data_IF_741198374367
#
_entry.id   IF_741198374367
#
_cell.length_a   1.000
_cell.length_b   1.000
_cell.length_c   1.000
_cell.angle_alpha   90.00
_cell.angle_beta   90.00
_cell.angle_gamma   90.00
#
_symmetry.space_group_name_H-M   'P 1'
#
loop_
_entity.id
_entity.type
_entity.pdbx_description
1 polymer ?
#
# COMPACT_ATOMS: atom_id res chain seq x y z
N UNK A 1 -24.91 -2.47 8.49
CA UNK A 1 -24.47 -1.10 8.95
C UNK A 1 -24.04 -0.21 7.65
N UNK A 2 -24.40 0.43 7.04
CA UNK A 2 -23.63 1.30 6.19
C UNK A 2 -22.99 2.07 7.03
N UNK A 3 -21.55 2.23 6.52
CA UNK A 3 -20.14 2.59 7.24
C UNK A 3 -20.46 4.56 6.86
N UNK A 4 -21.65 4.81 6.81
CA UNK A 4 -22.25 6.37 6.60
C UNK A 4 -21.68 7.16 7.62
N UNK A 5 -20.10 7.74 7.79
CA UNK A 5 -19.29 8.02 8.91
C UNK A 5 -19.55 8.44 10.05
N UNK A 6 -19.12 7.23 10.44
CA UNK A 6 -18.44 6.98 11.63
C UNK A 6 -17.97 8.59 12.31
N UNK A 7 -17.12 9.27 11.53
CA UNK A 7 -16.08 10.72 11.69
C UNK A 7 -17.11 11.31 12.28
N UNK A 8 -18.14 11.78 11.17
CA UNK A 8 -18.95 12.56 10.99
C UNK A 8 -20.24 12.36 12.10
N UNK A 9 -20.40 11.09 11.96
CA UNK A 9 -21.24 11.15 13.47
C UNK A 9 -20.79 11.60 15.24
N UNK A 10 -19.67 11.15 15.03
CA UNK A 10 -18.95 11.84 16.51
C UNK A 10 -19.07 12.87 16.35
N UNK A 11 -18.26 13.89 15.05
CA UNK A 11 -18.47 15.39 14.97
C UNK A 11 -19.44 15.89 15.26
N UNK A 12 -20.84 15.19 14.80
CA UNK A 12 -21.78 16.10 14.78
C UNK A 12 -22.10 16.02 16.21
N UNK A 13 -22.17 14.98 16.98
CA UNK A 13 -22.37 14.72 18.43
C UNK A 13 -21.56 15.76 19.61
N UNK A 14 -20.08 15.88 19.43
CA UNK A 14 -19.20 16.74 20.11
C UNK A 14 -18.71 17.82 19.40
N UNK A 15 -18.90 18.29 18.35
CA UNK A 15 -18.93 19.60 17.53
C UNK A 15 -19.54 20.02 16.96
N UNK A 16 -20.95 19.54 16.39
CA UNK A 16 -21.97 20.29 15.71
C UNK A 16 -22.50 19.97 14.35
N UNK A 17 -23.48 19.99 13.61
CA UNK A 17 -23.54 19.27 12.03
C UNK A 17 -22.77 20.54 11.22
N UNK A 18 -22.71 21.69 11.38
CA UNK A 18 -22.02 22.58 10.52
C UNK A 18 -20.32 22.37 10.62
N UNK A 19 -19.82 21.79 11.46
CA UNK A 19 -18.51 20.97 11.64
C UNK A 19 -18.43 19.74 10.76
N UNK A 20 -19.43 18.83 11.30
CA UNK A 20 -18.98 17.41 10.72
C UNK A 20 -19.24 17.69 8.88
N UNK A 21 -19.95 18.61 8.76
CA UNK A 21 -19.70 18.88 7.32
C UNK A 21 -18.30 19.19 6.45
N UNK A 22 -17.42 19.51 7.08
CA UNK A 22 -16.11 19.97 6.78
C UNK A 22 -15.32 18.79 6.98
N UNK A 23 -15.49 17.80 7.75
CA UNK A 23 -15.08 16.43 7.57
C UNK A 23 -15.16 15.74 6.97
N UNK A 24 -13.98 15.37 6.62
CA UNK A 24 -13.75 13.66 6.03
C UNK A 24 -15.15 12.46 6.03
N UNK A 25 -15.16 11.72 5.74
CA UNK A 25 -15.44 10.46 6.14
C UNK A 25 -15.88 9.35 6.62
N UNK A 26 -13.88 9.13 6.64
CA UNK A 26 -13.41 7.70 7.35
C UNK A 26 -12.75 7.95 8.09
N UNK A 27 -12.34 7.56 9.27
CA UNK A 27 -11.35 6.93 10.21
C UNK A 27 -10.41 5.60 9.30
N UNK A 28 -9.35 5.56 9.32
CA UNK A 28 -8.76 4.59 9.43
C UNK A 28 -8.11 3.90 10.69
N UNK A 29 -8.26 2.97 10.81
CA UNK A 29 -8.00 1.64 12.52
C UNK A 29 -6.29 1.18 11.76
N UNK A 30 -5.62 1.23 12.07
CA UNK A 30 -4.38 0.30 12.20
C UNK A 30 -3.72 0.02 13.24
N UNK A 31 -4.10 -1.72 13.79
CA UNK A 31 -3.72 -2.17 15.35
C UNK A 31 -5.13 -1.63 15.92
N UNK A 32 -3.57 -0.88 17.38
CA UNK A 32 -5.00 -0.14 18.17
C UNK A 32 -4.89 1.39 17.92
N UNK A 33 -4.36 1.60 16.88
CA UNK A 33 -4.33 3.18 16.87
C UNK A 33 -5.86 3.37 15.94
N UNK A 34 -6.11 4.94 15.94
CA UNK A 34 -6.86 5.09 15.23
C UNK A 34 -6.69 6.72 14.45
N UNK A 35 -6.38 6.80 12.56
CA UNK A 35 -5.89 7.91 11.99
C UNK A 35 -6.97 8.47 11.80
N UNK A 36 -7.38 10.22 11.60
CA UNK A 36 -7.98 11.06 11.27
C UNK A 36 -7.61 11.60 9.96
N UNK A 37 -7.99 11.92 8.41
CA UNK A 37 -7.68 12.98 8.06
C UNK A 37 -7.88 13.87 8.46
N UNK A 38 -6.75 14.78 8.04
CA UNK A 38 -7.20 16.48 8.46
C UNK A 38 -7.95 17.11 6.96
N UNK A 39 -8.92 17.80 6.87
CA UNK A 39 -9.00 18.26 5.62
C UNK A 39 -8.24 19.68 5.40
N UNK A 40 -8.19 20.14 4.03
CA UNK A 40 -7.19 21.26 3.91
C UNK A 40 -7.28 22.53 4.34
N UNK A 41 -6.86 23.21 4.93
CA UNK A 41 -6.58 24.33 5.75
C UNK A 41 -7.52 24.67 7.28
N UNK A 42 -7.69 22.90 7.67
CA UNK A 42 -8.03 22.89 9.37
C UNK A 42 -7.09 22.59 10.32
N UNK A 43 -6.76 23.13 11.50
CA UNK A 43 -5.74 22.86 12.14
C UNK A 43 -6.41 21.74 13.09
N UNK A 44 -5.31 20.65 12.69
CA UNK A 44 -5.34 19.19 13.74
C UNK A 44 -6.01 19.17 14.90
N UNK A 45 -5.52 20.48 15.69
CA UNK A 45 -5.93 20.29 17.08
C UNK A 45 -7.65 20.50 17.61
N UNK A 46 -8.11 21.06 16.43
CA UNK A 46 -10.16 21.40 16.39
C UNK A 46 -10.48 19.78 16.54
N UNK A 47 -9.41 18.59 15.85
CA UNK A 47 -10.22 17.33 15.85
C UNK A 47 -10.06 16.86 17.34
N UNK A 48 -9.45 17.17 18.01
CA UNK A 48 -9.40 16.55 19.91
C UNK A 48 -10.15 16.33 20.41
N UNK A 49 -11.40 16.68 20.31
CA UNK A 49 -12.52 16.09 21.03
C UNK A 49 -13.14 15.21 20.25
N UNK A 50 -13.09 14.84 18.93
CA UNK A 50 -13.58 13.67 18.23
C UNK A 50 -12.87 12.54 18.53
N UNK A 51 -10.92 12.76 18.95
CA UNK A 51 -10.55 11.70 19.15
C UNK A 51 -9.77 10.91 20.33
N UNK A 52 -10.71 12.02 21.09
CA UNK A 52 -11.10 11.66 22.58
C UNK A 52 -12.85 10.73 22.74
N UNK A 53 -13.66 11.00 21.78
CA UNK A 53 -14.29 10.42 21.93
C UNK A 53 -14.29 9.04 20.86
N UNK A 54 -13.65 9.05 20.32
CA UNK A 54 -12.62 7.49 19.64
C UNK A 54 -12.63 6.30 20.60
N UNK A 55 -11.97 7.12 21.71
CA UNK A 55 -10.81 6.82 22.89
C UNK A 55 -11.91 5.89 23.61
N UNK A 56 -13.22 7.02 24.47
CA UNK A 56 -14.44 6.51 24.48
C UNK A 56 -14.94 5.32 24.33
N UNK A 57 -15.81 5.47 22.66
CA UNK A 57 -16.53 4.41 22.12
C UNK A 57 -15.89 3.26 21.73
N UNK A 58 -13.91 3.25 21.82
CA UNK A 58 -13.48 1.72 21.26
C UNK A 58 -12.74 1.60 22.02
N UNK A 59 -12.82 1.12 22.99
CA UNK A 59 -11.97 0.55 24.36
C UNK A 59 -10.24 -0.30 23.50
N UNK A 60 -10.42 -1.01 22.81
CA UNK A 60 -8.96 -1.38 21.91
C UNK A 60 -8.45 -0.48 21.36
N UNK A 61 -9.15 1.13 21.16
CA UNK A 61 -8.18 1.97 20.42
C UNK A 61 -7.66 2.18 21.17
N UNK A 62 -5.88 2.82 21.44
CA UNK A 62 -4.96 3.31 22.54
C UNK A 62 -4.61 4.32 22.23
N UNK A 63 -4.78 4.95 20.74
CA UNK A 63 -3.98 6.10 20.36
C UNK A 63 -4.85 6.84 19.18
N UNK A 64 -4.97 7.97 19.19
CA UNK A 64 -5.49 9.02 18.09
C UNK A 64 -4.49 9.49 17.57
N UNK A 65 -4.19 9.87 15.98
CA UNK A 65 -3.34 10.67 15.12
C UNK A 65 -4.22 11.52 14.15
N UNK A 66 -4.10 12.80 13.90
CA UNK A 66 -4.32 13.64 12.99
C UNK A 66 -3.38 13.23 11.30
N UNK A 67 -3.58 12.68 10.52
CA UNK A 67 -2.69 11.75 9.21
C UNK A 67 -2.70 13.29 8.23
N UNK A 68 -2.11 14.52 8.09
CA UNK A 68 -1.83 15.42 7.34
C UNK A 68 -2.33 15.27 6.18
N UNK A 69 -2.86 16.29 5.31
CA UNK A 69 -2.62 16.32 3.57
C UNK A 69 -1.18 16.27 2.80
N UNK A 70 -1.07 15.49 2.03
CA UNK A 70 0.63 15.31 1.20
C UNK A 70 1.42 14.19 1.69
N UNK A 71 2.29 13.93 0.95
CA UNK A 71 3.37 12.97 1.27
C UNK A 71 4.39 14.07 0.57
N UNK A 72 5.69 13.79 1.85
CA UNK A 72 6.67 14.39 1.56
C UNK A 72 8.18 13.38 2.08
N UNK A 73 9.30 14.12 1.93
CA UNK A 73 10.78 13.47 1.47
C UNK A 73 11.10 12.37 0.47
N UNK A 74 12.03 11.51 0.88
CA UNK A 74 12.65 10.59 -0.07
C UNK A 74 11.82 9.34 0.43
N UNK A 75 10.79 9.07 1.13
CA UNK A 75 10.32 7.92 1.54
C UNK A 75 8.78 7.96 1.36
N UNK A 76 8.78 9.42 1.13
CA UNK A 76 6.96 9.97 0.73
C UNK A 76 5.97 9.51 1.73
N UNK A 77 6.42 9.79 3.42
CA UNK A 77 5.59 9.23 3.90
C UNK A 77 4.75 10.70 4.16
N UNK A 78 3.61 10.71 5.08
CA UNK A 78 2.76 11.58 5.21
C UNK A 78 3.11 11.92 6.65
N UNK A 79 2.66 13.45 7.33
CA UNK A 79 2.97 13.89 8.74
C UNK A 79 2.30 13.01 9.31
N UNK A 80 1.84 13.06 10.65
CA UNK A 80 0.90 12.68 10.99
C UNK A 80 1.39 13.77 12.59
N UNK A 81 0.04 14.02 13.21
CA UNK A 81 0.11 14.96 14.79
C UNK A 81 -1.03 14.24 15.90
N UNK A 82 -0.41 13.70 16.68
CA UNK A 82 -0.75 12.94 17.72
C UNK A 82 -1.93 13.91 18.53
N UNK A 83 -2.86 13.72 18.49
CA UNK A 83 -4.43 14.08 19.15
C UNK A 83 -4.42 13.71 20.42
N UNK A 84 -4.87 12.89 21.06
CA UNK A 84 -5.39 11.92 22.50
C UNK A 84 -5.05 10.61 22.49
N UNK A 85 -5.24 10.25 24.16
CA UNK A 85 -4.78 8.82 24.23
C UNK A 85 -3.16 8.46 24.30
N UNK A 86 -2.52 7.30 24.33
CA UNK A 86 -0.92 7.11 24.63
C UNK A 86 -0.43 7.74 23.46
N UNK A 87 0.78 8.66 23.58
CA UNK A 87 1.88 9.44 22.49
C UNK A 87 2.55 8.27 21.76
N UNK A 88 2.23 7.30 21.16
CA UNK A 88 2.40 6.27 20.51
C UNK A 88 2.05 6.11 19.02
N UNK A 89 2.81 5.95 18.07
CA UNK A 89 2.88 5.74 16.47
C UNK A 89 2.93 4.60 16.42
N UNK A 90 3.60 3.47 17.06
CA UNK A 90 4.00 2.19 16.79
C UNK A 90 3.00 0.86 17.31
N UNK A 91 2.03 -0.09 16.47
CA UNK A 91 1.45 -0.62 16.80
C UNK A 91 1.34 -2.09 16.11
N UNK A 92 0.96 -2.93 16.28
CA UNK A 92 0.59 -4.68 15.92
C UNK A 92 -0.90 -4.68 14.96
N UNK A 93 -0.44 -4.22 13.64
CA UNK A 93 -1.58 -4.30 12.94
C UNK A 93 -1.74 -5.70 12.10
N UNK A 94 -3.37 -6.55 12.11
CA UNK A 94 -3.80 -7.68 11.86
C UNK A 94 -4.54 -7.88 10.42
N UNK A 95 -3.97 -8.40 9.62
CA UNK A 95 -4.69 -9.04 8.05
C UNK A 95 -4.26 -10.30 7.54
N UNK A 96 -5.48 -10.58 7.15
CA UNK A 96 -5.18 -12.04 6.82
C UNK A 96 -4.49 -13.33 7.63
N UNK A 97 -4.82 -13.17 9.04
CA UNK A 97 -4.26 -14.12 10.06
C UNK A 97 -2.97 -13.71 10.17
N UNK A 98 -1.91 -12.87 9.38
CA UNK A 98 -0.81 -12.28 9.57
C UNK A 98 -0.32 -10.94 10.65
N UNK A 99 0.23 -10.82 10.88
CA UNK A 99 0.39 -10.11 11.84
C UNK A 99 1.62 -8.82 11.62
N UNK A 100 1.70 -8.00 11.40
CA UNK A 100 2.68 -6.46 11.15
C UNK A 100 2.54 -5.55 12.15
N UNK A 101 4.24 -5.82 12.97
CA UNK A 101 4.25 -4.47 13.75
C UNK A 101 4.66 -3.33 12.79
N UNK A 102 4.47 -2.23 12.94
CA UNK A 102 4.54 -1.11 12.42
C UNK A 102 4.16 0.21 12.86
N UNK A 103 5.11 1.37 12.64
CA UNK A 103 4.84 2.18 13.45
C UNK A 103 4.25 3.43 11.95
N UNK A 104 3.61 3.91 11.69
CA UNK A 104 2.38 4.90 10.90
C UNK A 104 3.36 6.10 10.70
N UNK A 105 4.02 6.63 11.75
CA UNK A 105 4.80 7.43 10.93
C UNK A 105 6.33 7.13 10.43
N UNK A 106 6.56 6.09 10.23
CA UNK A 106 7.74 6.02 9.30
C UNK A 106 7.90 4.66 8.04
N UNK A 107 6.37 4.14 8.17
CA UNK A 107 6.31 3.52 7.18
C UNK A 107 4.63 3.39 6.85
N UNK A 108 4.47 3.50 5.10
CA UNK A 108 3.06 3.52 4.52
C UNK A 108 2.53 1.99 4.82
N UNK A 109 1.69 2.30 5.30
CA UNK A 109 0.59 1.32 5.93
C UNK A 109 -1.13 1.85 5.40
N UNK A 110 -1.81 1.15 4.82
CA UNK A 110 -3.17 1.27 4.39
C UNK A 110 -4.07 -0.01 4.59
N UNK A 111 -4.87 -0.18 5.63
CA UNK A 111 -5.62 -1.24 5.77
C UNK A 111 -6.96 -1.64 3.89
N UNK A 112 -7.23 0.02 3.58
CA UNK A 112 -7.66 -0.18 1.96
C UNK A 112 -7.02 -1.28 1.26
N UNK A 113 -6.12 -1.94 1.68
CA UNK A 113 -5.19 -2.68 0.80
C UNK A 113 -5.66 -4.17 0.60
N UNK A 114 -6.21 -4.54 1.73
CA UNK A 114 -6.19 -5.65 2.49
C UNK A 114 -6.78 -6.59 1.16
N UNK A 115 -7.87 -6.64 0.45
CA UNK A 115 -8.22 -7.41 -0.66
C UNK A 115 -7.37 -7.23 -2.05
N UNK A 116 -6.32 -6.43 -2.03
CA UNK A 116 -5.48 -6.58 -3.20
C UNK A 116 -3.63 -7.34 -2.96
N UNK A 117 -4.06 -7.19 -1.15
CA UNK A 117 -2.87 -8.41 -0.62
C UNK A 117 -3.02 -9.45 -0.73
N UNK A 118 -4.65 -9.87 -0.50
CA UNK A 118 -4.79 -11.18 -0.33
C UNK A 118 -5.26 -11.91 -2.00
N UNK A 119 -5.59 -10.71 -2.73
CA UNK A 119 -5.59 -11.10 -4.47
C UNK A 119 -4.41 -11.47 -4.72
N UNK A 120 -3.24 -10.92 -4.78
CA UNK A 120 -1.90 -11.28 -5.25
C UNK A 120 -1.58 -12.13 -4.78
N UNK A 121 -1.74 -12.72 -3.64
CA UNK A 121 -1.26 -14.01 -2.71
C UNK A 121 -2.30 -15.09 -3.58
N UNK A 122 -3.25 -14.79 -3.87
CA UNK A 122 -4.11 -15.96 -4.78
C UNK A 122 -3.68 -16.23 -6.12
N UNK A 123 -3.28 -15.29 -6.62
CA UNK A 123 -2.82 -15.29 -8.39
C UNK A 123 -1.05 -15.96 -8.22
N UNK A 124 -0.49 -16.26 -7.41
CA UNK A 124 0.99 -16.70 -6.92
C UNK A 124 0.96 -18.29 -6.78
N UNK A 125 1.32 -19.07 -7.87
CA UNK A 125 1.35 -20.33 -8.06
C UNK A 125 2.11 -21.42 -6.92
N UNK A 126 2.25 -21.94 -6.40
CA UNK A 126 3.44 -22.98 -5.53
C UNK A 126 4.99 -23.10 -6.34
N UNK A 127 5.51 -22.65 -5.69
CA UNK A 127 7.13 -22.60 -6.08
C UNK A 127 7.05 -21.77 -6.90
N UNK A 128 6.21 -20.57 -7.33
CA UNK A 128 6.97 -19.13 -7.90
C UNK A 128 8.08 -18.64 -6.73
N UNK A 129 9.14 -17.77 -7.73
CA UNK A 129 9.69 -16.76 -7.07
C UNK A 129 9.33 -15.79 -7.38
N UNK A 130 8.91 -15.04 -6.29
CA UNK A 130 8.15 -13.37 -6.32
C UNK A 130 9.10 -12.50 -6.20
N UNK A 131 9.63 -11.34 -7.02
CA UNK A 131 10.12 -10.13 -6.51
C UNK A 131 9.08 -8.86 -6.38
N UNK A 132 9.08 -8.51 -4.99
CA UNK A 132 8.55 -7.27 -4.70
C UNK A 132 9.16 -6.15 -4.29
N UNK A 133 9.25 -4.79 -5.25
CA UNK A 133 9.80 -3.98 -5.49
C UNK A 133 9.88 -2.84 -4.39
N UNK A 134 8.94 -2.90 -3.90
CA UNK A 134 8.12 -1.68 -3.13
C UNK A 134 7.56 -1.99 -1.63
N UNK A 135 8.27 -3.01 -0.86
CA UNK A 135 7.36 -4.00 -0.10
C UNK A 135 7.13 -3.20 1.21
N UNK A 136 7.39 -2.15 1.35
CA UNK A 136 7.15 -1.29 3.24
C UNK A 136 6.96 -2.57 4.31
N UNK A 137 6.61 -2.70 4.97
CA UNK A 137 6.52 -3.35 6.10
C UNK A 137 6.49 -4.88 5.76
N UNK A 138 6.34 -5.03 4.15
CA UNK A 138 6.14 -7.11 3.99
C UNK A 138 4.88 -7.49 3.99
N UNK A 139 3.77 -6.58 3.96
CA UNK A 139 2.51 -7.13 3.66
C UNK A 139 2.75 -7.71 2.97
N UNK A 140 2.31 -7.14 1.38
CA UNK A 140 2.15 -8.31 0.22
C UNK A 140 3.09 -9.72 0.20
N UNK A 141 4.32 -9.28 0.36
CA UNK A 141 5.34 -10.45 0.62
C UNK A 141 5.07 -11.55 1.70
N UNK A 142 4.72 -11.30 2.94
CA UNK A 142 4.33 -11.83 3.70
C UNK A 142 2.93 -12.80 4.23
N UNK A 143 1.91 -12.12 3.07
CA UNK A 143 0.60 -12.87 2.63
C UNK A 143 0.49 -13.57 1.37
N UNK A 144 1.77 -13.68 0.66
CA UNK A 144 2.02 -13.97 -0.33
C UNK A 144 2.86 -15.64 0.49
N UNK A 145 3.38 -15.52 0.92
CA UNK A 145 4.34 -16.38 1.85
C UNK A 145 3.66 -17.60 2.45
N UNK A 146 2.39 -16.81 3.34
CA UNK A 146 1.17 -17.61 4.07
C UNK A 146 0.41 -18.14 3.50
N UNK A 147 -0.16 -17.61 2.21
CA UNK A 147 -1.34 -18.53 1.64
C UNK A 147 -0.70 -19.04 0.20
N UNK A 148 0.10 -18.89 -0.48
CA UNK A 148 0.61 -19.12 -1.80
C UNK A 148 1.98 -20.13 -1.77
N UNK A 149 2.57 -20.32 -0.75
CA UNK A 149 3.59 -21.10 -0.61
C UNK A 149 4.37 -20.93 -2.05
N UNK A 150 5.47 -19.75 -2.25
CA UNK A 150 6.19 -19.66 -3.18
C UNK A 150 7.16 -20.17 -3.02
N UNK A 151 8.41 -20.51 -3.79
CA UNK A 151 9.89 -21.20 -3.27
C UNK A 151 10.41 -19.93 -2.65
N UNK A 152 10.47 -18.37 -3.12
CA UNK A 152 11.26 -17.46 -2.78
C UNK A 152 10.36 -15.98 -2.73
N UNK A 153 9.88 -14.99 -1.78
CA UNK A 153 9.74 -14.22 -1.92
C UNK A 153 10.68 -12.89 -1.77
N UNK A 154 11.48 -12.32 -2.69
CA UNK A 154 12.24 -11.14 -2.06
C UNK A 154 11.41 -10.01 -2.27
N UNK A 155 11.76 -9.50 -0.82
CA UNK A 155 11.14 -7.99 -0.61
C UNK A 155 11.65 -6.56 -0.23
N UNK A 156 11.72 -5.34 -1.31
CA UNK A 156 12.28 -4.72 -1.57
C UNK A 156 11.43 -3.61 -0.71
N UNK A 157 13.02 -2.59 0.09
CA UNK A 157 12.18 -1.24 0.35
C UNK A 157 13.82 -0.67 0.93
N UNK A 158 13.48 0.68 -0.04
CA UNK A 158 14.32 2.09 0.35
C UNK A 158 14.31 2.86 1.94
N UNK A 159 13.14 2.36 2.34
CA UNK A 159 13.52 3.08 3.54
C UNK A 159 13.80 2.00 4.69
N UNK A 160 15.14 2.83 4.89
CA UNK A 160 15.93 1.82 6.78
C UNK A 160 14.53 0.79 7.92
N UNK A 161 13.77 2.20 7.70
CA UNK A 161 12.29 1.95 9.02
C UNK A 161 11.89 0.91 8.37
N UNK A 162 11.65 1.15 7.61
CA UNK A 162 10.02 -0.02 6.61
C UNK A 162 11.29 -1.48 6.35
N UNK A 163 12.33 -1.87 6.11
CA UNK A 163 13.32 -2.54 6.21
C UNK A 163 13.19 -3.48 7.68
N UNK A 164 13.17 -2.72 8.77
CA UNK A 164 13.68 -3.21 10.01
C UNK A 164 12.21 -3.82 10.38
N UNK A 165 10.93 -2.88 10.10
CA UNK A 165 9.38 -3.67 10.54
C UNK A 165 9.44 -4.82 9.97
N UNK A 166 9.91 -4.78 8.28
CA UNK A 166 9.45 -5.87 7.48
C UNK A 166 10.41 -7.24 7.91
N UNK A 167 11.72 -6.74 8.27
CA UNK A 167 12.67 -7.92 9.23
C UNK A 167 11.99 -8.84 10.64
N UNK A 168 11.79 -7.81 11.24
CA UNK A 168 10.80 -8.17 12.51
C UNK A 168 9.54 -9.00 12.19
N UNK A 169 8.54 -8.27 10.94
CA UNK A 169 7.26 -9.15 10.76
C UNK A 169 7.65 -10.46 9.96
N UNK A 170 8.84 -10.43 9.31
CA UNK A 170 8.96 -11.79 8.79
C UNK A 170 9.19 -12.77 9.73
N UNK A 171 9.93 -12.35 10.78
CA UNK A 171 10.28 -13.47 12.13
C UNK A 171 8.89 -13.49 13.18
N UNK A 172 7.90 -12.95 12.94
CA UNK A 172 6.81 -12.49 13.47
C UNK A 172 5.68 -13.34 12.90
N UNK A 173 5.52 -13.58 11.69
CA UNK A 173 5.25 -14.64 11.12
C UNK A 173 5.64 -16.05 10.55
N UNK A 174 6.45 -16.04 11.54
CA UNK A 174 7.60 -17.32 11.02
C UNK A 174 7.73 -17.65 9.36
N UNK A 175 7.96 -16.63 8.83
CA UNK A 175 8.32 -17.04 6.95
C UNK A 175 9.61 -16.77 6.39
N UNK A 176 10.39 -16.62 7.40
CA UNK A 176 12.22 -16.14 7.25
C UNK A 176 12.83 -17.22 6.28
N UNK A 177 12.26 -18.82 6.36
CA UNK A 177 12.91 -19.56 5.12
C UNK A 177 12.23 -19.40 3.90
N UNK A 178 11.36 -18.48 3.57
CA UNK A 178 10.68 -18.15 2.22
C UNK A 178 10.37 -16.52 2.05
N UNK A 179 10.42 -15.70 3.08
CA UNK A 179 10.49 -14.20 2.68
C UNK A 179 11.91 -13.78 2.70
N UNK A 180 12.55 -12.97 2.02
CA UNK A 180 13.41 -12.29 2.30
C UNK A 180 13.79 -11.06 1.91
N UNK A 181 14.13 -9.93 3.09
CA UNK A 181 13.86 -8.80 2.90
C UNK A 181 14.69 -8.46 2.71
N UNK A 182 15.24 -7.03 1.96
CA UNK A 182 16.42 -6.53 1.19
C UNK A 182 16.33 -4.53 1.23
N UNK A 183 17.36 -4.36 1.85
CA UNK A 183 17.74 -3.12 2.09
C UNK A 183 18.13 -2.15 0.67
N UNK A 184 17.35 -1.20 0.22
CA UNK A 184 18.22 -0.27 -1.05
C UNK A 184 17.42 -0.28 -1.94
N UNK A 185 17.80 0.23 -3.33
CA UNK A 185 17.29 0.78 -4.48
C UNK A 185 16.49 -0.42 -4.78
N UNK A 186 15.52 -0.41 -5.24
CA UNK A 186 14.60 -2.17 -6.16
C UNK A 186 15.83 -2.10 -7.54
N UNK A 187 16.16 -1.26 -8.12
CA UNK A 187 16.52 -0.86 -9.45
C UNK A 187 17.91 -1.66 -9.06
N UNK A 188 18.36 -1.16 -8.33
CA UNK A 188 20.39 -1.56 -8.08
C UNK A 188 19.99 -2.88 -7.64
N UNK A 189 19.55 -3.24 -6.81
CA UNK A 189 19.13 -4.73 -6.06
C UNK A 189 18.70 -5.57 -7.32
N UNK A 190 17.66 -5.03 -7.90
CA UNK A 190 17.93 -5.80 -9.62
C UNK A 190 18.64 -6.16 -10.00
N UNK A 191 19.48 -4.94 -10.36
CA UNK A 191 20.45 -5.30 -11.45
C UNK A 191 21.99 -6.23 -10.90
N UNK A 192 22.06 -5.52 -9.72
CA UNK A 192 22.99 -6.55 -9.01
C UNK A 192 22.63 -7.92 -8.74
N UNK A 193 21.29 -8.08 -8.52
CA UNK A 193 21.45 -9.36 -7.59
C UNK A 193 19.60 -10.33 -8.04
N UNK A 194 19.04 -9.36 -8.64
CA UNK A 194 17.55 -10.43 -8.58
C UNK A 194 17.64 -10.57 -10.67
N UNK A 195 18.37 -9.86 -11.54
CA UNK A 195 18.32 -10.30 -13.08
C UNK A 195 18.00 -12.02 -12.85
N UNK A 196 17.11 -12.19 -14.04
CA UNK A 196 16.57 -13.72 -14.50
C UNK A 196 16.36 -14.44 -12.98
N UNK A 197 15.57 -13.55 -12.01
CA UNK A 197 15.41 -14.38 -10.75
C UNK A 197 13.81 -14.79 -10.41
N UNK A 198 12.96 -14.08 -11.11
CA UNK A 198 11.36 -14.38 -10.44
C UNK A 198 10.55 -14.73 -12.06
N UNK A 199 9.48 -15.28 -11.53
CA UNK A 199 8.37 -15.48 -12.03
C UNK A 199 7.30 -14.58 -12.29
N UNK A 200 6.92 -13.71 -11.32
CA UNK A 200 6.45 -12.69 -10.74
C UNK A 200 6.83 -11.50 -9.85
N UNK A 201 6.65 -9.70 -10.25
CA UNK A 201 7.27 -9.09 -9.88
C UNK A 201 5.60 -8.07 -9.45
N UNK A 202 6.15 -7.48 -8.24
CA UNK A 202 4.67 -6.30 -7.89
C UNK A 202 5.57 -5.11 -7.69
N UNK A 203 4.93 -3.94 -8.38
CA UNK A 203 5.39 -2.57 -8.47
C UNK A 203 4.40 -1.84 -7.67
N UNK A 204 3.72 -2.06 -6.11
CA UNK A 204 3.43 -1.48 -5.61
C UNK A 204 3.34 -0.41 -5.00
N UNK A 205 3.80 0.76 -5.88
CA UNK A 205 4.34 2.19 -5.93
C UNK A 205 3.68 2.93 -6.69
N UNK A 206 2.90 3.21 -7.55
CA UNK A 206 2.26 4.20 -8.76
C UNK A 206 2.91 5.03 -9.08
N UNK A 207 3.90 5.81 -8.28
CA UNK A 207 4.15 7.07 -9.08
C UNK A 207 5.31 6.55 -9.41
N UNK A 208 6.29 5.50 -9.16
CA UNK A 208 7.44 4.98 -10.04
C UNK A 208 7.41 3.69 -10.54
N UNK A 209 6.21 3.41 -10.89
CA UNK A 209 6.25 2.01 -11.33
C UNK A 209 6.43 1.81 -13.15
N UNK A 210 5.96 3.01 -13.82
CA UNK A 210 6.34 3.39 -15.21
C UNK A 210 8.03 3.02 -15.44
N UNK A 211 8.66 4.33 -14.19
CA UNK A 211 10.16 4.50 -14.27
C UNK A 211 10.81 2.52 -13.91
N UNK A 212 10.02 2.42 -13.21
CA UNK A 212 10.63 1.31 -12.81
C UNK A 212 10.58 -0.15 -13.41
N UNK A 213 9.59 0.23 -14.36
CA UNK A 213 9.01 -1.13 -15.11
C UNK A 213 10.61 -1.85 -16.00
N UNK A 214 11.48 -1.40 -16.50
CA UNK A 214 12.24 -1.68 -16.96
C UNK A 214 13.36 -2.60 -16.10
N UNK A 215 13.70 -2.30 -15.29
CA UNK A 215 13.81 -3.11 -13.90
C UNK A 215 13.18 -4.41 -13.67
N UNK A 216 12.08 -4.26 -13.41
CA UNK A 216 10.81 -5.35 -13.34
C UNK A 216 11.00 -6.51 -14.32
N UNK A 217 10.85 -5.77 -15.44
CA UNK A 217 11.60 -7.03 -16.58
C UNK A 217 12.77 -7.81 -16.47
N UNK A 218 13.61 -6.86 -16.34
CA UNK A 218 15.31 -7.79 -16.09
C UNK A 218 15.07 -8.40 -15.25
N UNK A 219 14.18 -8.51 -13.93
CA UNK A 219 14.17 -9.51 -12.71
C UNK A 219 13.30 -10.79 -13.60
N UNK A 220 12.82 -10.36 -14.00
CA UNK A 220 11.69 -11.78 -15.02
C UNK A 220 13.04 -13.05 -15.65
N UNK A 221 12.75 -14.25 -14.81
CA UNK A 221 13.26 -15.59 -15.49
C UNK A 221 12.91 -15.12 -17.21
N UNK A 222 14.07 -15.42 -18.08
CA UNK A 222 13.76 -15.43 -19.13
C UNK A 222 13.12 -14.57 -20.19
N UNK A 223 13.04 -13.19 -19.08
CA UNK A 223 11.99 -12.20 -19.72
C UNK A 223 10.31 -12.51 -19.47
N UNK A 224 10.14 -13.63 -19.11
CA UNK A 224 8.92 -13.88 -19.28
C UNK A 224 8.01 -14.19 -17.55
N UNK A 225 6.90 -13.84 -17.74
CA UNK A 225 6.05 -14.25 -16.01
C UNK A 225 5.38 -12.96 -15.60
N UNK A 226 4.80 -12.92 -14.88
CA UNK A 226 3.66 -11.79 -14.17
C UNK A 226 4.42 -10.56 -13.94
N UNK A 227 3.90 -9.58 -14.48
CA UNK A 227 4.43 -7.94 -13.89
C UNK A 227 2.97 -7.31 -13.31
N UNK A 228 2.78 -7.20 -12.34
CA UNK A 228 2.04 -6.49 -11.67
C UNK A 228 2.09 -4.80 -11.06
N UNK A 229 1.52 -4.08 -12.48
CA UNK A 229 1.86 -2.86 -12.41
C UNK A 229 0.59 -1.53 -11.97
N UNK A 230 1.08 -1.32 -10.48
CA UNK A 230 0.13 -0.22 -9.99
C UNK A 230 -0.04 1.27 -10.61
N UNK A 231 -0.98 2.14 -10.59
CA UNK A 231 -1.09 3.29 -11.51
C UNK A 231 -1.72 4.46 -10.67
N UNK A 232 -0.98 5.33 -10.86
CA UNK A 232 -2.22 6.06 -10.11
C UNK A 232 -2.94 6.89 -11.62
N UNK A 233 -4.31 6.31 -11.93
CA UNK A 233 -5.20 6.80 -12.93
C UNK A 233 -5.52 8.25 -13.08
N UNK A 234 -4.96 8.87 -14.03
CA UNK A 234 -5.66 10.61 -14.43
C UNK A 234 -6.65 10.90 -14.65
N UNK A 235 -7.64 10.50 -14.95
CA UNK A 235 -9.08 10.80 -15.99
C UNK A 235 -9.65 12.27 -16.22
N UNK A 236 -9.95 12.49 -17.30
CA UNK A 236 -10.73 13.77 -17.42
C UNK A 236 -11.96 13.60 -17.23
N UNK A 237 -13.21 14.38 -17.47
CA UNK A 237 -14.27 14.10 -17.24
C UNK A 237 -14.69 13.51 -18.60
N UNK A 238 -15.59 12.37 -18.66
CA UNK A 238 -16.20 11.50 -19.76
C UNK A 238 -14.65 10.38 -20.29
N UNK A 239 -13.79 10.60 -19.73
CA UNK A 239 -12.93 9.52 -20.18
C UNK A 239 -12.89 8.22 -19.07
N UNK A 240 -12.61 6.90 -20.34
CA UNK A 240 -12.55 5.95 -19.41
C UNK A 240 -11.12 5.57 -18.86
N UNK A 241 -11.52 5.38 -17.20
CA UNK A 241 -9.61 4.85 -16.42
C UNK A 241 -9.79 3.72 -16.79
N UNK A 242 -10.00 2.67 -17.65
CA UNK A 242 -9.47 1.20 -17.96
C UNK A 242 -8.54 1.63 -19.24
N UNK A 243 -9.51 2.39 -20.22
CA UNK A 243 -9.04 2.54 -21.33
C UNK A 243 -7.70 3.31 -21.34
N UNK A 244 -7.61 4.64 -20.44
CA UNK A 244 -6.39 5.38 -20.13
C UNK A 244 -5.32 4.18 -19.68
N UNK A 245 -5.82 3.84 -18.21
CA UNK A 245 -4.33 2.61 -17.96
C UNK A 245 -4.07 1.75 -18.69
N UNK A 246 -4.76 1.21 -19.98
CA UNK A 246 -4.28 0.81 -20.65
C UNK A 246 -3.33 0.84 -21.39
N UNK A 247 -3.63 2.18 -22.23
CA UNK A 247 -2.95 2.39 -23.05
C UNK A 247 -1.57 3.44 -22.84
N UNK A 248 -1.81 3.92 -21.00
CA UNK A 248 -0.19 4.33 -20.27
C UNK A 248 0.87 2.93 -20.38
N UNK A 249 0.33 1.84 -20.08
CA UNK A 249 1.26 0.63 -20.53
C UNK A 249 1.37 0.08 -21.32
N UNK A 250 0.80 0.15 -22.39
CA UNK A 250 1.01 -0.21 -23.83
C UNK A 250 2.00 1.02 -24.30
N UNK A 251 2.08 1.69 -24.15
CA UNK A 251 2.92 3.09 -24.52
C UNK A 251 4.22 3.07 -24.28
N UNK A 252 3.88 2.54 -22.94
CA UNK A 252 5.63 2.33 -22.02
C UNK A 252 5.92 0.89 -22.63
N UNK A 253 5.73 0.01 -22.92
CA UNK A 253 6.00 -1.36 -23.37
C UNK A 253 6.69 -1.17 -24.70
N UNK A 254 5.51 -0.07 -25.52
CA UNK A 254 6.31 0.50 -26.92
C UNK A 254 7.69 1.28 -26.71
N UNK A 255 7.67 1.91 -25.66
CA UNK A 255 9.06 2.26 -25.48
C UNK A 255 9.93 1.75 -25.15
N UNK A 256 10.11 0.60 -24.60
CA UNK A 256 10.91 -0.41 -23.95
C UNK A 256 11.27 -1.57 -25.24
N UNK A 257 10.48 -1.12 -25.74
CA UNK A 257 10.59 -2.49 -26.97
C UNK A 257 9.90 -3.99 -26.59
N UNK A 258 8.94 -4.16 -25.90
CA UNK A 258 8.57 -5.28 -25.82
C UNK A 258 7.46 -5.17 -26.12
N UNK A 259 6.94 -6.75 -27.37
CA UNK A 259 6.24 -6.90 -28.23
C UNK A 259 5.28 -8.43 -28.20
N UNK A 260 5.98 -8.90 -26.88
CA UNK A 260 5.09 -9.90 -26.47
C UNK A 260 4.62 -10.10 -25.05
N UNK A 261 3.36 -9.73 -24.76
CA UNK A 261 2.68 -9.44 -23.73
C UNK A 261 1.00 -9.78 -24.10
N UNK A 262 0.48 -9.84 -22.38
CA UNK A 262 -1.25 -10.26 -22.68
C UNK A 262 -1.48 -9.25 -21.25
N UNK A 263 -1.75 -7.39 -21.30
CA UNK A 263 -2.37 -7.53 -20.19
C UNK A 263 -3.75 -8.17 -19.91
N UNK A 264 -3.85 -8.98 -18.92
CA UNK A 264 -4.72 -9.88 -18.47
C UNK A 264 -5.91 -9.56 -17.79
N UNK A 265 -5.75 -8.06 -16.77
CA UNK A 265 -6.42 -7.43 -16.48
C UNK A 265 -5.79 -6.04 -16.15
N UNK A 266 -7.37 -5.04 -16.20
CA UNK A 266 -7.07 -3.60 -15.56
C UNK A 266 -8.49 -4.02 -14.05
N UNK A 267 -7.82 -3.16 -13.01
CA UNK A 267 -8.57 -3.27 -11.94
C UNK A 267 -8.45 -1.96 -10.95
N UNK A 268 -9.64 -1.20 -10.87
CA UNK A 268 -9.90 -0.23 -9.55
C UNK A 268 -9.48 -0.79 -8.42
N UNK A 269 -8.08 -0.20 -7.75
CA UNK A 269 -8.76 -0.54 -6.45
C UNK A 269 -9.32 0.35 -5.36
N UNK A 270 -9.17 1.48 -5.64
CA UNK A 270 -9.51 2.73 -5.02
C UNK A 270 -9.43 3.64 -5.70
N UNK A 271 -10.46 5.01 -5.32
CA UNK A 271 -10.20 6.30 -5.52
C UNK A 271 -9.44 7.10 -4.38
N UNK A 272 -8.26 7.82 -5.24
CA UNK A 272 -7.39 8.47 -4.11
C UNK A 272 -7.64 10.23 -4.44
N UNK A 273 -8.40 10.12 -5.02
CA UNK A 273 -8.73 11.86 -5.09
C UNK A 273 -9.60 11.99 -6.46
N UNK A 274 -9.83 12.97 -6.40
CA UNK A 274 -11.16 13.61 -7.26
C UNK A 274 -10.82 13.33 -9.03
N UNK A 275 -11.65 11.75 -9.34
CA UNK A 275 -11.24 11.72 -10.97
C UNK A 275 -9.65 11.39 -10.93
N UNK A 276 -8.86 10.29 -9.39
CA UNK A 276 -7.89 10.06 -9.70
C UNK A 276 -8.29 8.52 -9.35
N UNK A 277 -7.43 7.27 -9.50
CA UNK A 277 -7.91 6.26 -9.61
C UNK A 277 -6.58 5.52 -9.52
N UNK A 278 -6.39 5.05 -8.09
CA UNK A 278 -5.17 3.69 -8.00
C UNK A 278 -5.87 2.31 -8.72
N UNK A 279 -5.12 1.98 -9.48
CA UNK A 279 -5.22 0.73 -10.64
C UNK A 279 -4.28 -0.17 -10.35
N UNK A 280 -4.24 -1.35 -10.62
CA UNK A 280 -3.45 -2.07 -10.67
C UNK A 280 -4.09 -3.03 -12.55
N UNK A 281 -2.61 -2.94 -12.88
CA UNK A 281 -2.46 -4.00 -14.44
C UNK A 281 -1.89 -5.43 -14.11
N UNK A 282 -2.65 -6.47 -14.36
CA UNK A 282 -1.61 -7.71 -14.39
C UNK A 282 -1.70 -8.28 -16.05
N UNK A 283 0.03 -7.94 -16.19
CA UNK A 283 0.49 -8.46 -17.23
C UNK A 283 1.51 -9.71 -16.88
N UNK A 284 0.88 -10.35 -18.72
CA UNK A 284 1.87 -11.88 -18.21
C UNK A 284 2.82 -11.47 -19.79
N UNK A 285 4.36 -11.19 -19.68
CA UNK A 285 5.34 -11.26 -20.46
C UNK A 285 5.54 -12.67 -20.88
N UNK A 286 5.67 -12.94 -22.51
CA UNK A 286 5.31 -14.09 -22.73
C UNK A 286 6.57 -14.69 -23.44
#
# INVERSE_FOLDING_TARGET
MTRGTLLKRIAREVLGEEYAKKLWKRVEFVGDLALIRVPIGLDPAELRPIAEELLNRFSYVKSVWAAIPGIEGEYRLRKYVWLAGEARSETVYKEHGCLFKVDVTKVYVSPSLNYEHMRVARLVKPGEVVVNMFAGAGLFSIIIAKHAKPFKVYSIDINPHAYNYMVENVKLNKVDGVVVPLLGDAKELVEGRLKNAADRVLMPYPELALEYLPYALKALKCNKGWVHVYLHSKVTKGENWKDRSWKTVEERFKELGVDDYEIALVRKIRNVGPRIHQVVLDVLIK
#
